data_IF_847306849474
#
_entry.id   IF_847306849474
#
_cell.length_a   1.000
_cell.length_b   1.000
_cell.length_c   1.000
_cell.angle_alpha   90.00
_cell.angle_beta   90.00
_cell.angle_gamma   90.00
#
_symmetry.space_group_name_H-M   'P 1'
#
loop_
_entity.id
_entity.type
_entity.pdbx_description
1 polymer ?
#
# COMPACT_ATOMS: atom_id res chain seq x y z
N UNK A 1 -13.94 18.74 1.64
CA UNK A 1 -15.00 18.11 1.26
C UNK A 1 -16.03 17.30 2.27
N UNK A 2 -17.09 17.62 1.94
CA UNK A 2 -18.16 16.80 3.31
C UNK A 2 -17.39 15.02 2.97
N UNK A 3 -17.39 14.54 2.04
CA UNK A 3 -16.68 13.25 2.09
C UNK A 3 -15.73 13.13 2.96
N UNK A 4 -14.37 13.86 2.98
CA UNK A 4 -13.36 13.70 3.75
C UNK A 4 -13.32 14.55 5.29
N UNK A 5 -14.64 15.13 5.37
CA UNK A 5 -14.54 15.44 6.78
C UNK A 5 -15.52 14.69 7.56
N UNK A 6 -16.33 13.21 6.94
CA UNK A 6 -17.01 12.68 7.44
C UNK A 6 -16.15 11.15 7.19
N UNK A 7 -15.07 11.19 6.58
CA UNK A 7 -14.09 10.05 6.85
C UNK A 7 -12.72 10.41 7.97
N UNK A 8 -12.67 11.47 8.07
CA UNK A 8 -11.65 11.64 9.52
C UNK A 8 -12.47 12.09 10.34
N UNK A 9 -13.37 12.24 10.59
CA UNK A 9 -14.13 12.00 11.92
C UNK A 9 -15.40 10.27 11.80
N UNK A 10 -14.87 9.56 11.28
CA UNK A 10 -15.25 8.07 11.60
C UNK A 10 -16.78 7.98 11.31
N UNK A 11 -17.71 9.13 10.49
CA UNK A 11 -19.33 9.16 10.68
C UNK A 11 -19.65 8.64 9.25
N UNK A 12 -19.41 7.55 9.19
CA UNK A 12 -19.53 6.51 7.88
C UNK A 12 -20.56 5.46 8.40
N UNK A 13 -21.04 4.12 7.68
CA UNK A 13 -20.99 2.88 7.62
C UNK A 13 -20.09 1.93 6.64
N UNK A 14 -20.22 2.72 5.51
CA UNK A 14 -19.11 2.64 4.74
C UNK A 14 -18.27 3.18 3.78
N UNK A 15 -17.04 3.63 3.72
CA UNK A 15 -16.39 4.80 2.26
C UNK A 15 -15.19 3.79 1.33
N UNK A 16 -15.09 4.51 0.57
CA UNK A 16 -14.60 4.13 -0.08
C UNK A 16 -12.86 4.65 0.12
N UNK A 17 -11.91 3.64 0.02
CA UNK A 17 -10.68 4.59 0.23
C UNK A 17 -9.20 3.67 -1.01
N UNK A 18 -8.11 4.30 -0.79
CA UNK A 18 -7.36 3.99 -1.69
C UNK A 18 -6.00 3.69 -0.79
N UNK A 19 -5.28 2.66 -0.83
CA UNK A 19 -3.96 2.29 -0.08
C UNK A 19 -2.76 2.34 -0.83
N UNK A 20 -1.92 3.10 -0.86
CA UNK A 20 -0.54 3.03 -1.71
C UNK A 20 0.26 2.58 -0.85
N UNK A 21 1.38 2.22 -1.58
CA UNK A 21 2.92 1.99 -0.61
C UNK A 21 3.82 2.57 -1.08
N UNK A 22 4.03 3.73 -0.14
CA UNK A 22 5.27 4.37 -0.35
C UNK A 22 7.10 3.81 -0.41
N UNK A 23 6.70 2.61 -0.08
CA UNK A 23 8.02 1.69 -0.75
C UNK A 23 7.70 0.35 -0.80
N UNK A 24 8.36 -0.75 -1.49
CA UNK A 24 8.32 -2.27 -1.42
C UNK A 24 8.45 -2.97 -0.55
N UNK A 25 7.25 -2.94 -0.13
CA UNK A 25 7.35 -4.15 1.13
C UNK A 25 5.89 -4.26 1.84
N UNK A 26 5.55 -5.24 2.12
CA UNK A 26 3.77 -5.25 2.91
C UNK A 26 3.64 -4.42 3.86
N UNK A 27 4.97 -4.12 4.42
CA UNK A 27 4.64 -2.66 5.60
C UNK A 27 3.86 -1.78 5.38
N UNK A 28 4.32 -1.39 4.11
CA UNK A 28 3.56 0.26 3.37
C UNK A 28 2.22 0.32 3.16
N UNK A 29 1.34 -0.95 3.13
CA UNK A 29 0.12 -1.31 3.57
C UNK A 29 -0.29 -1.53 4.63
N UNK A 30 0.52 -2.79 5.34
CA UNK A 30 -0.07 -3.09 6.56
C UNK A 30 -0.13 -1.96 7.86
N UNK A 31 0.54 -1.17 7.82
CA UNK A 31 1.05 -0.48 8.67
C UNK A 31 -0.45 0.49 8.87
N UNK A 32 -0.94 0.73 7.85
CA UNK A 32 -2.28 1.78 7.49
C UNK A 32 -3.45 0.92 8.48
N UNK A 33 -3.24 0.01 9.09
CA UNK A 33 -4.38 -0.77 9.91
C UNK A 33 -3.91 -0.75 11.14
N UNK A 34 -3.23 -0.10 11.78
CA UNK A 34 -2.19 -0.61 13.12
C UNK A 34 -3.29 0.80 13.75
N UNK A 35 -3.15 0.08 15.26
CA UNK A 35 -4.08 1.17 16.27
C UNK A 35 -3.64 2.78 16.35
N UNK A 36 -2.57 2.81 16.23
CA UNK A 36 -2.74 4.34 16.24
C UNK A 36 -1.93 5.39 15.13
N UNK A 37 -2.17 4.20 13.78
CA UNK A 37 -1.41 5.07 12.72
C UNK A 37 -2.58 6.27 12.00
N UNK A 38 -2.08 7.33 11.63
CA UNK A 38 -2.75 8.43 11.67
C UNK A 38 -3.57 8.14 10.21
N UNK A 39 -2.94 6.77 9.51
CA UNK A 39 -3.82 6.64 7.78
C UNK A 39 -4.70 5.53 8.11
N UNK A 40 -5.08 5.28 9.48
CA UNK A 40 -5.87 4.29 9.81
C UNK A 40 -7.21 4.70 9.97
N UNK A 41 -7.62 4.55 8.87
CA UNK A 41 -9.17 5.24 8.38
C UNK A 41 -10.42 4.32 9.02
N UNK A 42 -10.29 3.10 8.62
CA UNK A 42 -10.99 2.27 9.29
C UNK A 42 -11.48 2.08 10.83
N UNK A 43 -10.47 2.32 11.67
CA UNK A 43 -10.99 2.37 13.06
C UNK A 43 -10.45 1.08 13.56
N UNK A 44 -9.83 0.42 12.71
CA UNK A 44 -9.52 -0.61 13.38
C UNK A 44 -8.07 -0.80 14.29
N UNK A 45 -8.66 -1.63 15.18
CA UNK A 45 -7.20 -1.94 16.22
C UNK A 45 -7.25 -3.26 16.59
N UNK A 46 -6.57 -3.72 16.28
CA UNK A 46 -6.12 -5.29 16.96
C UNK A 46 -4.36 -5.15 17.56
N UNK A 47 -4.32 -5.66 18.73
CA UNK A 47 -2.68 -5.43 19.53
C UNK A 47 -1.98 -6.84 18.84
N UNK A 48 -2.41 -7.50 18.32
CA UNK A 48 -2.44 -8.75 17.95
C UNK A 48 -1.67 -8.71 16.42
N UNK A 49 -1.75 -7.96 15.85
CA UNK A 49 -1.91 -7.57 14.43
C UNK A 49 -0.45 -6.47 14.49
N UNK A 50 -0.64 -5.44 15.53
CA UNK A 50 0.40 -4.76 15.83
C UNK A 50 1.61 -5.10 16.55
N UNK A 51 1.18 -6.54 16.61
CA UNK A 51 2.72 -6.86 17.77
C UNK A 51 3.48 -8.08 16.37
N UNK A 52 2.49 -8.55 15.55
CA UNK A 52 2.86 -8.84 14.17
C UNK A 52 4.09 -8.64 13.25
N UNK A 53 3.37 -7.15 13.30
CA UNK A 53 3.91 -5.76 12.26
C UNK A 53 5.36 -5.53 13.40
N UNK A 54 5.40 -5.27 14.00
CA UNK A 54 6.69 -4.84 15.06
C UNK A 54 7.48 -6.32 15.12
N UNK A 55 7.23 -7.11 15.61
CA UNK A 55 7.96 -8.47 15.32
C UNK A 55 8.70 -8.45 13.39
N UNK A 56 7.82 -8.20 13.21
CA UNK A 56 8.41 -8.24 11.69
C UNK A 56 8.98 -6.93 10.91
N UNK A 57 8.69 -5.76 11.34
CA UNK A 57 9.94 -5.05 11.65
C UNK A 57 11.63 -5.38 12.27
N UNK A 58 11.44 -5.85 13.74
CA UNK A 58 12.20 -6.44 14.35
C UNK A 58 13.62 -7.38 13.41
N UNK A 59 12.68 -8.37 12.76
CA UNK A 59 13.18 -9.38 11.80
C UNK A 59 13.74 -9.27 10.90
N UNK A 60 15.39 -9.36 10.75
CA UNK A 60 16.18 -9.20 10.10
C UNK A 60 15.90 -10.50 8.26
N UNK A 61 15.87 -11.66 9.13
CA UNK A 61 15.35 -12.40 8.20
C UNK A 61 14.32 -12.25 7.11
N UNK A 62 14.61 -12.63 6.12
CA UNK A 62 13.39 -12.17 4.70
C UNK A 62 12.33 -12.90 4.90
N UNK A 63 12.92 -14.34 4.92
CA UNK A 63 11.78 -15.17 4.50
C UNK A 63 10.76 -15.26 6.19
N UNK A 64 11.26 -15.12 7.45
CA UNK A 64 10.69 -15.07 8.18
C UNK A 64 9.89 -13.79 8.62
N UNK A 65 10.59 -12.80 8.12
CA UNK A 65 9.83 -11.17 8.06
C UNK A 65 8.43 -11.50 7.18
N UNK A 66 8.42 -12.16 6.12
CA UNK A 66 7.81 -12.30 5.41
C UNK A 66 6.32 -13.27 5.95
N UNK A 67 6.77 -14.33 6.39
CA UNK A 67 5.77 -15.33 7.24
C UNK A 67 4.98 -14.57 8.05
N UNK A 68 5.41 -13.35 8.78
CA UNK A 68 4.70 -12.28 10.20
C UNK A 68 3.71 -11.24 9.47
N UNK A 69 4.19 -11.10 8.07
CA UNK A 69 3.19 -10.12 7.09
C UNK A 69 1.83 -11.27 6.51
N UNK A 70 2.52 -12.67 6.17
CA UNK A 70 0.94 -13.29 5.96
C UNK A 70 0.44 -13.72 7.60
N UNK A 71 0.62 -13.98 8.23
CA UNK A 71 0.13 -13.80 9.56
C UNK A 71 -0.82 -12.58 9.83
N UNK A 72 -0.25 -11.59 9.65
CA UNK A 72 -1.10 -9.93 9.90
C UNK A 72 -2.11 -10.04 8.54
N UNK A 73 -1.76 -10.19 7.16
CA UNK A 73 -2.57 -10.33 6.31
C UNK A 73 -4.11 -11.00 6.79
N UNK A 74 -3.55 -12.82 7.19
CA UNK A 74 -4.65 -13.61 7.25
C UNK A 74 -5.50 -12.35 8.74
N UNK A 75 -4.81 -12.17 9.68
CA UNK A 75 -5.96 -11.79 10.71
C UNK A 75 -6.68 -10.82 9.92
N UNK A 76 -6.35 -9.22 8.74
CA UNK A 76 -7.07 -8.98 8.38
C UNK A 76 -7.97 -9.30 7.70
N UNK A 77 -8.17 -10.35 6.91
CA UNK A 77 -8.80 -11.20 5.94
C UNK A 77 -10.10 -11.72 6.91
N UNK A 78 -9.69 -12.38 8.21
CA UNK A 78 -10.60 -13.07 9.12
C UNK A 78 -11.62 -11.75 9.39
N UNK A 79 -11.17 -10.87 10.40
CA UNK A 79 -11.48 -9.72 10.47
C UNK A 79 -11.94 -8.60 9.64
N UNK A 80 -11.94 -8.40 8.56
CA UNK A 80 -12.69 -7.81 7.65
C UNK A 80 -12.60 -6.46 8.06
N UNK A 81 -11.35 -5.65 8.58
CA UNK A 81 -11.87 -4.14 8.59
C UNK A 81 -12.25 -3.17 7.37
N UNK A 82 -11.36 -4.03 6.13
CA UNK A 82 -11.66 -3.07 4.85
C UNK A 82 -12.31 -4.43 3.69
N UNK A 83 -12.40 -4.14 2.73
CA UNK A 83 -12.87 -5.01 1.71
C UNK A 83 -11.71 -4.51 0.59
N UNK A 84 -11.13 -5.38 -0.02
CA UNK A 84 -10.25 -5.02 -0.66
C UNK A 84 -11.24 -5.34 -2.34
N UNK A 85 -11.02 -4.43 -2.91
CA UNK A 85 -12.29 -4.74 -4.22
C UNK A 85 -10.88 -5.25 -5.68
N UNK A 86 -9.87 -4.13 -5.87
CA UNK A 86 -8.95 -4.08 -7.05
C UNK A 86 -7.48 -3.98 -6.58
N UNK A 87 -6.62 -4.36 -7.40
CA UNK A 87 -5.33 -3.90 -7.68
C UNK A 87 -5.54 -2.62 -8.79
N UNK A 88 -5.13 -1.03 -8.15
CA UNK A 88 -5.10 -0.43 -9.32
C UNK A 88 -3.80 -0.19 -10.17
N UNK A 89 -4.51 -0.58 -11.75
CA UNK A 89 -3.24 -0.81 -13.10
C UNK A 89 -2.74 1.08 -13.57
N UNK A 90 -1.87 1.51 -13.42
CA UNK A 90 -1.35 2.67 -14.30
C UNK A 90 -1.20 1.38 -15.95
N UNK A 91 -1.95 2.26 -16.85
CA UNK A 91 -1.75 1.93 -18.12
C UNK A 91 -0.95 2.90 -19.29
N UNK A 92 -0.16 3.24 -19.54
CA UNK A 92 0.54 4.24 -20.43
C UNK A 92 0.63 3.39 -22.32
N UNK A 93 0.29 5.05 -22.68
CA UNK A 93 0.91 5.01 -24.59
C UNK A 93 2.10 5.50 -23.83
N UNK A 94 3.08 4.79 -24.67
CA UNK A 94 4.09 4.92 -25.13
C UNK A 94 4.73 5.48 -26.17
N UNK A 95 5.58 6.36 -26.82
CA UNK A 95 5.80 6.53 -28.25
C UNK A 95 7.08 5.18 -28.19
N UNK A 96 7.19 4.74 -29.47
CA UNK A 96 8.10 3.62 -29.56
C UNK A 96 9.33 3.71 -29.91
N UNK A 97 9.39 5.14 -29.98
CA UNK A 97 11.19 5.92 -30.23
C UNK A 97 11.41 6.44 -28.91
N UNK A 98 10.43 6.37 -27.92
CA UNK A 98 11.37 6.58 -26.65
C UNK A 98 11.70 6.02 -25.73
N UNK A 99 12.82 6.08 -25.02
CA UNK A 99 13.76 5.08 -24.26
C UNK A 99 13.81 6.11 -22.74
N UNK A 100 14.60 4.67 -21.97
CA UNK A 100 14.85 5.28 -20.79
C UNK A 100 13.84 4.83 -19.52
N UNK A 101 12.20 4.86 -19.93
CA UNK A 101 11.42 4.04 -19.43
C UNK A 101 11.74 3.18 -18.36
N UNK A 102 11.92 2.89 -17.23
CA UNK A 102 11.94 1.62 -16.38
C UNK A 102 11.04 0.67 -16.49
N UNK A 103 11.56 -0.50 -17.07
CA UNK A 103 10.83 -1.91 -17.17
C UNK A 103 9.68 -2.30 -15.95
N UNK A 104 10.38 -2.35 -14.77
CA UNK A 104 10.21 -2.73 -13.50
C UNK A 104 9.95 -1.10 -12.76
N UNK A 105 8.74 -0.76 -12.64
CA UNK A 105 8.28 0.67 -11.78
C UNK A 105 6.95 0.53 -10.84
N UNK A 106 7.53 0.09 -9.77
CA UNK A 106 6.45 -0.36 -8.75
C UNK A 106 5.81 0.70 -8.37
N UNK A 107 6.91 1.66 -8.34
CA UNK A 107 5.67 3.53 -7.86
C UNK A 107 5.49 4.04 -9.08
N UNK A 108 5.76 3.78 -10.19
CA UNK A 108 4.93 5.01 -11.28
C UNK A 108 6.34 6.17 -11.38
N UNK A 109 7.03 6.15 -10.35
CA UNK A 109 7.75 7.55 -10.72
C UNK A 109 8.56 7.55 -12.06
N UNK A 110 8.57 8.51 -12.71
CA UNK A 110 9.73 8.47 -14.35
C UNK A 110 10.33 9.66 -13.90
N UNK A 111 11.94 9.33 -13.80
CA UNK A 111 12.92 9.99 -14.26
C UNK A 111 12.95 10.67 -15.58
N UNK A 112 12.23 11.94 -15.54
CA UNK A 112 12.36 12.93 -16.93
C UNK A 112 13.79 12.83 -17.50
N UNK A 113 14.48 12.77 -16.20
CA UNK A 113 16.48 13.21 -17.24
C UNK A 113 16.68 12.34 -17.98
N UNK A 114 16.41 10.91 -17.71
CA UNK A 114 16.21 9.73 -18.25
C UNK A 114 16.11 9.36 -19.34
N UNK A 115 15.10 10.23 -19.91
CA UNK A 115 14.07 9.85 -21.25
C UNK A 115 14.81 10.41 -22.16
N UNK A 116 14.81 9.69 -23.82
CA UNK A 116 15.56 10.37 -24.85
C UNK A 116 14.76 9.78 -26.08
N UNK A 117 14.59 10.39 -27.27
CA UNK A 117 14.02 9.81 -28.53
C UNK A 117 15.17 8.96 -28.90
N UNK A 118 15.09 7.63 -29.77
CA UNK A 118 15.72 7.18 -30.44
C UNK A 118 16.44 7.94 -31.71
N UNK A 119 17.12 8.36 -32.33
CA UNK A 119 16.96 7.95 -33.76
C UNK A 119 16.47 6.73 -34.36
N UNK A 120 15.87 7.34 -35.71
CA UNK A 120 15.57 6.40 -36.56
C UNK A 120 16.42 5.87 -37.35
#
# INVERSE_FOLDING_TARGET
NAYQVAKDSGDFMLARSFLFGDYVEPSAMLNSFRCQDPQNESGYCNPTFDGLLQQAADTLDGNARTGLYHQAEQLLMDEMPAIPVYHYNQMRLVDPTLRGLPVQNLKGAIATKDLYFSQQ
#
